data_IF_806877569838
#
_entry.id   IF_806877569838
#
_cell.length_a   1.000
_cell.length_b   1.000
_cell.length_c   1.000
_cell.angle_alpha   90.00
_cell.angle_beta   90.00
_cell.angle_gamma   90.00
#
_symmetry.space_group_name_H-M   'P 1'
#
loop_
_entity.id
_entity.type
_entity.pdbx_description
1 polymer ?
#
# COMPACT_ATOMS: atom_id res chain seq x y z
N UNK A 1 13.98 7.31 11.23
CA UNK A 1 13.55 8.36 11.83
C UNK A 1 13.04 7.14 13.19
N UNK A 2 12.70 7.67 14.19
CA UNK A 2 11.92 7.05 15.41
C UNK A 2 11.10 7.71 16.06
N UNK A 3 10.24 7.58 16.64
CA UNK A 3 8.98 8.66 17.49
C UNK A 3 9.92 8.73 18.49
N UNK A 4 10.05 9.72 19.09
CA UNK A 4 10.20 10.05 21.06
C UNK A 4 9.27 9.39 21.61
N UNK A 5 10.14 9.17 23.11
CA UNK A 5 9.75 8.30 23.89
C UNK A 5 8.05 9.23 24.33
N UNK A 6 8.36 10.75 23.93
CA UNK A 6 6.97 11.23 24.43
C UNK A 6 6.12 10.95 23.25
N UNK A 7 6.21 11.11 22.16
CA UNK A 7 5.33 10.91 21.02
C UNK A 7 4.88 9.59 20.89
N UNK A 8 5.74 8.54 21.24
CA UNK A 8 5.51 7.00 21.33
C UNK A 8 4.13 6.82 22.46
N UNK A 9 4.62 7.81 23.46
CA UNK A 9 3.58 7.22 24.70
C UNK A 9 2.17 7.91 24.09
N UNK A 10 2.30 9.01 23.39
CA UNK A 10 0.79 9.90 23.06
C UNK A 10 0.24 8.68 21.69
N UNK A 11 1.22 8.23 20.93
CA UNK A 11 0.60 7.17 19.96
C UNK A 11 0.11 6.06 20.13
N UNK A 12 0.90 5.12 21.40
CA UNK A 12 0.08 4.47 22.34
C UNK A 12 -0.81 4.45 22.98
N UNK A 13 -1.21 5.86 23.16
CA UNK A 13 -2.44 6.11 24.52
C UNK A 13 -3.45 6.15 23.48
N UNK A 14 -2.97 6.91 21.93
CA UNK A 14 -4.54 7.16 21.40
C UNK A 14 -4.81 5.65 20.04
N UNK A 15 -3.61 4.71 20.64
CA UNK A 15 -3.97 3.27 20.18
C UNK A 15 -4.90 3.82 18.64
N UNK A 16 -4.11 4.15 17.39
CA UNK A 16 -4.59 4.26 16.36
C UNK A 16 -4.86 2.36 15.63
N UNK A 17 -6.36 2.54 15.21
CA UNK A 17 -6.45 0.95 14.56
C UNK A 17 -5.53 1.12 12.80
N UNK A 18 -5.15 1.82 12.30
CA UNK A 18 -4.59 2.03 11.13
C UNK A 18 -3.58 3.89 11.27
N UNK A 19 -2.93 3.34 10.46
CA UNK A 19 -1.75 4.75 10.39
C UNK A 19 -1.00 4.92 8.88
N UNK A 20 -1.96 6.04 8.46
CA UNK A 20 -2.18 6.11 6.83
C UNK A 20 -0.45 7.26 6.53
N UNK A 21 -0.14 6.50 5.48
CA UNK A 21 1.32 7.25 4.90
C UNK A 21 0.87 7.98 3.79
N UNK A 22 1.10 9.62 3.61
CA UNK A 22 1.04 10.52 2.97
C UNK A 22 2.13 10.85 2.24
N UNK A 23 3.27 10.59 2.54
CA UNK A 23 4.78 10.95 2.04
C UNK A 23 5.03 10.32 0.17
N UNK A 24 4.66 8.83 0.13
CA UNK A 24 5.10 8.26 -0.69
C UNK A 24 4.22 8.85 -2.07
N UNK A 25 3.33 9.70 -1.85
CA UNK A 25 2.10 10.20 -2.71
C UNK A 25 3.07 11.42 -3.18
N UNK A 26 3.84 12.29 -2.58
CA UNK A 26 4.40 13.29 -3.32
C UNK A 26 5.03 13.11 -4.34
N UNK A 27 5.05 13.64 -5.58
CA UNK A 27 5.60 13.98 -6.75
C UNK A 27 5.86 15.54 -7.21
N UNK A 28 6.73 16.18 -7.00
CA UNK A 28 7.33 17.19 -6.55
C UNK A 28 8.70 17.48 -6.30
N UNK A 29 9.77 17.75 -6.97
CA UNK A 29 10.17 17.83 -7.92
C UNK A 29 10.60 16.17 -8.64
N UNK A 30 10.36 15.19 -7.69
CA UNK A 30 10.80 13.92 -7.97
C UNK A 30 9.57 12.86 -7.16
N UNK A 31 9.49 11.84 -7.86
CA UNK A 31 8.32 10.92 -7.61
C UNK A 31 9.34 9.62 -6.89
N UNK A 32 8.78 9.32 -6.04
CA UNK A 32 9.23 8.38 -5.21
C UNK A 32 9.22 7.10 -5.93
N UNK A 33 10.05 6.20 -6.40
CA UNK A 33 10.28 5.12 -7.01
C UNK A 33 10.25 3.91 -5.67
N UNK A 34 10.01 2.59 -6.19
CA UNK A 34 10.13 1.89 -5.11
C UNK A 34 11.48 1.15 -4.27
N UNK A 35 12.45 1.63 -5.55
CA UNK A 35 13.95 1.69 -4.63
C UNK A 35 14.00 2.42 -3.79
N UNK A 36 13.66 3.70 -4.10
CA UNK A 36 13.88 5.37 -2.79
C UNK A 36 13.10 4.76 -1.57
N UNK A 37 11.42 4.67 -1.70
CA UNK A 37 10.74 4.09 -0.33
C UNK A 37 11.43 3.13 -0.01
N UNK A 38 11.51 2.34 -0.38
CA UNK A 38 12.81 1.05 0.43
C UNK A 38 14.49 1.18 0.91
N UNK A 39 14.11 2.15 0.12
CA UNK A 39 15.83 2.24 1.01
C UNK A 39 15.94 3.17 2.57
N UNK A 40 17.00 2.41 3.21
CA UNK A 40 17.09 3.12 4.75
C UNK A 40 16.94 4.32 5.16
N UNK A 41 18.07 5.13 4.15
CA UNK A 41 18.35 6.94 4.21
C UNK A 41 17.04 7.35 4.32
N UNK A 42 15.85 6.58 3.32
CA UNK A 42 14.71 7.22 2.48
C UNK A 42 14.66 8.14 1.85
N UNK A 43 13.94 9.08 1.27
CA UNK A 43 13.69 10.39 0.97
C UNK A 43 13.46 11.42 2.35
N UNK A 44 14.23 12.35 2.17
CA UNK A 44 14.27 13.42 2.91
C UNK A 44 14.36 12.63 4.75
N UNK A 45 15.32 11.48 4.65
CA UNK A 45 14.96 10.67 6.18
C UNK A 45 14.02 9.93 6.51
N UNK A 46 12.72 9.65 5.37
CA UNK A 46 11.46 8.61 5.73
C UNK A 46 11.86 7.74 4.95
N UNK A 47 11.44 6.47 5.17
CA UNK A 47 11.16 5.30 4.24
C UNK A 47 10.60 4.53 5.20
N UNK A 48 10.30 3.39 4.18
CA UNK A 48 8.77 2.38 4.34
C UNK A 48 9.24 1.70 5.23
N UNK A 49 10.62 1.04 5.34
CA UNK A 49 10.73 0.43 6.29
C UNK A 49 10.57 0.82 8.01
N UNK A 50 10.96 2.11 8.07
CA UNK A 50 10.80 3.02 9.52
C UNK A 50 9.56 3.40 9.47
N UNK A 51 8.55 3.65 8.23
CA UNK A 51 7.41 4.03 8.54
C UNK A 51 6.76 2.10 9.18
N UNK A 52 6.82 1.11 8.85
CA UNK A 52 6.25 -0.16 9.09
C UNK A 52 7.11 -0.13 10.53
N UNK A 53 8.12 0.10 10.74
CA UNK A 53 8.82 -0.15 12.31
C UNK A 53 7.98 0.85 13.53
N UNK A 54 7.58 1.79 12.97
CA UNK A 54 7.24 2.78 14.12
C UNK A 54 5.33 2.12 14.22
N UNK A 55 4.70 1.75 12.89
CA UNK A 55 3.30 1.49 12.85
C UNK A 55 3.81 -0.53 13.75
N UNK A 56 4.28 -0.96 13.63
CA UNK A 56 4.72 -2.23 14.68
C UNK A 56 4.86 -2.27 15.91
N UNK A 57 5.93 -1.12 16.11
CA UNK A 57 5.98 -0.70 17.95
C UNK A 57 4.45 0.11 18.51
N UNK A 58 3.87 0.74 17.89
CA UNK A 58 2.62 1.25 18.42
C UNK A 58 0.97 0.07 18.20
N UNK A 59 1.49 -1.51 18.00
CA UNK A 59 0.58 -2.46 17.34
C UNK A 59 -0.69 -2.04 16.31
N UNK A 60 -0.31 -0.53 15.57
CA UNK A 60 -1.27 -0.31 14.92
C UNK A 60 -1.19 -1.28 13.14
N UNK A 61 -2.25 -1.04 12.48
CA UNK A 61 -1.70 -1.67 10.93
C UNK A 61 -1.53 -0.08 9.82
N UNK A 62 -0.70 -0.85 8.65
CA UNK A 62 -0.49 0.24 7.97
C UNK A 62 -1.77 0.35 6.40
N UNK A 63 -1.73 1.70 6.39
CA UNK A 63 -2.76 2.04 5.25
C UNK A 63 -1.53 2.57 4.49
N UNK A 64 -0.65 2.06 3.20
CA UNK A 64 0.25 2.80 2.39
C UNK A 64 -0.61 3.14 1.27
N UNK A 65 0.09 4.22 0.94
CA UNK A 65 -0.21 4.90 -0.31
C UNK A 65 0.85 5.03 -0.62
N UNK A 66 0.72 5.14 -2.96
CA UNK A 66 1.99 4.96 -3.61
C UNK A 66 1.68 5.73 -4.80
N UNK A 67 2.41 6.00 -5.24
CA UNK A 67 2.59 7.41 -6.45
C UNK A 67 2.04 6.97 -7.66
N UNK A 68 1.48 7.94 -8.60
CA UNK A 68 0.42 7.71 -9.84
C UNK A 68 1.65 6.77 -10.78
N UNK A 69 2.99 7.53 -10.62
CA UNK A 69 3.82 7.34 -12.12
C UNK A 69 4.25 6.26 -11.71
N UNK A 70 3.94 4.98 -10.61
CA UNK A 70 4.60 4.10 -10.49
C UNK A 70 4.23 3.08 -11.98
N UNK A 71 4.91 2.10 -11.96
CA UNK A 71 4.40 0.92 -13.00
C UNK A 71 4.26 -0.45 -12.29
N UNK A 72 4.16 -1.24 -13.61
CA UNK A 72 3.77 -2.33 -12.76
C UNK A 72 4.78 -2.84 -12.15
N UNK A 73 5.92 -3.26 -12.39
CA UNK A 73 7.45 -3.84 -11.84
C UNK A 73 7.28 -3.27 -10.33
N UNK A 74 7.43 -2.08 -10.03
CA UNK A 74 7.13 -1.55 -9.10
C UNK A 74 5.98 -1.69 -8.23
N UNK A 75 4.91 -2.11 -8.56
CA UNK A 75 3.62 -2.57 -7.82
C UNK A 75 4.02 -4.11 -7.63
N UNK A 76 4.61 -4.81 -8.76
CA UNK A 76 4.98 -6.33 -8.05
C UNK A 76 6.30 -6.32 -7.09
N UNK A 77 7.30 -5.64 -7.26
CA UNK A 77 8.34 -5.26 -6.88
C UNK A 77 8.00 -5.41 -4.93
N UNK A 78 6.76 -4.07 -4.75
CA UNK A 78 6.05 -4.27 -3.35
C UNK A 78 5.75 -5.00 -2.69
N UNK A 79 4.42 -5.74 -3.64
CA UNK A 79 4.23 -7.05 -3.27
C UNK A 79 5.57 -8.47 -2.87
N UNK A 80 6.18 -8.46 -3.35
CA UNK A 80 7.57 -8.92 -2.94
C UNK A 80 8.37 -8.72 -1.66
N UNK A 81 8.37 -6.75 -1.78
CA UNK A 81 8.82 -6.69 -0.44
C UNK A 81 8.01 -6.91 0.77
N UNK A 82 7.14 -6.63 0.64
CA UNK A 82 5.89 -7.15 1.61
C UNK A 82 5.56 -8.18 2.10
N UNK A 83 5.82 -9.34 1.04
CA UNK A 83 4.77 -10.59 1.76
C UNK A 83 6.07 -12.26 1.23
N UNK A 84 7.11 -11.69 0.38
CA UNK A 84 7.93 -12.72 -0.32
C UNK A 84 8.90 -13.36 1.36
N UNK A 85 9.13 -14.46 1.89
CA UNK A 85 10.07 -14.75 2.65
C UNK A 85 11.43 -15.02 1.70
N UNK A 86 12.36 -14.75 2.81
CA UNK A 86 14.00 -14.57 2.05
C UNK A 86 14.52 -15.48 3.02
N UNK A 87 15.14 -16.85 1.94
CA UNK A 87 16.38 -17.58 3.26
C UNK A 87 17.77 -17.31 1.89
N UNK A 88 18.66 -16.77 3.04
CA UNK A 88 20.25 -16.37 1.85
C UNK A 88 20.60 -17.83 1.88
N UNK A 89 19.98 -18.98 2.25
CA UNK A 89 20.61 -20.30 1.80
C UNK A 89 20.21 -20.51 0.28
N UNK A 90 19.10 -20.46 0.05
CA UNK A 90 18.37 -20.62 -1.00
C UNK A 90 18.02 -19.60 -1.62
N UNK A 91 17.39 -18.27 -1.87
CA UNK A 91 17.25 -17.38 -2.45
C UNK A 91 18.43 -16.29 -2.34
N UNK A 92 18.69 -15.71 -3.84
CA UNK A 92 19.51 -14.98 -4.25
C UNK A 92 19.13 -13.17 -4.63
N UNK A 93 19.80 -12.02 -4.07
CA UNK A 93 19.48 -10.72 -4.51
C UNK A 93 18.60 -11.38 -6.33
N UNK A 94 19.09 -11.61 -7.37
CA UNK A 94 18.48 -11.71 -8.11
C UNK A 94 17.26 -12.33 -8.42
N UNK A 95 16.64 -13.62 -8.04
CA UNK A 95 15.93 -14.15 -7.59
C UNK A 95 14.70 -14.02 -6.66
N UNK A 96 15.19 -12.94 -5.90
CA UNK A 96 14.05 -11.84 -4.88
C UNK A 96 14.83 -10.52 -4.44
N UNK A 97 14.79 -9.59 -5.27
CA UNK A 97 15.59 -8.29 -5.15
C UNK A 97 14.91 -7.72 -4.08
N UNK A 98 13.62 -7.51 -3.88
CA UNK A 98 13.37 -6.73 -2.63
C UNK A 98 13.02 -7.35 -1.77
N UNK A 99 12.85 -8.76 -1.92
CA UNK A 99 13.24 -9.22 -0.49
C UNK A 99 14.92 -9.44 0.44
N UNK A 100 15.65 -9.77 -0.70
CA UNK A 100 16.83 -8.94 -0.52
C UNK A 100 16.99 -8.00 0.46
N UNK A 101 16.59 -7.02 -0.10
CA UNK A 101 17.25 -5.79 -0.02
C UNK A 101 16.62 -5.21 2.08
N UNK A 102 15.17 -6.15 2.01
CA UNK A 102 14.66 -6.09 2.88
C UNK A 102 15.49 -6.81 4.00
N UNK A 103 16.06 -7.94 3.30
CA UNK A 103 17.38 -8.83 4.33
C UNK A 103 18.37 -8.31 4.84
N UNK A 104 18.66 -7.32 3.85
CA UNK A 104 20.45 -7.05 3.52
C UNK A 104 19.85 -5.54 5.09
N UNK A 105 18.63 -5.21 4.80
CA UNK A 105 18.90 -4.18 5.94
C UNK A 105 18.34 -4.65 7.39
N UNK A 106 18.30 -5.84 7.88
CA UNK A 106 18.35 -6.15 9.19
C UNK A 106 16.68 -6.80 9.12
N UNK A 107 15.55 -6.59 8.69
CA UNK A 107 14.24 -6.71 8.78
C UNK A 107 14.10 -8.06 7.76
N UNK A 108 14.67 -9.35 8.30
CA UNK A 108 14.09 -10.75 7.85
C UNK A 108 13.20 -11.07 7.41
N UNK A 109 12.09 -11.30 8.65
CA UNK A 109 10.44 -11.37 8.46
C UNK A 109 10.04 -10.21 7.50
N UNK A 110 8.59 -11.38 6.73
CA UNK A 110 8.27 -10.39 5.61
C UNK A 110 7.07 -9.53 6.74
N UNK A 111 7.22 -8.17 6.03
CA UNK A 111 6.53 -6.97 6.59
C UNK A 111 5.01 -7.86 7.00
N UNK A 112 4.56 -8.11 6.37
CA UNK A 112 2.54 -8.95 5.99
C UNK A 112 2.19 -9.47 7.37
N UNK A 113 3.76 -10.10 7.93
CA UNK A 113 3.29 -11.39 8.85
C UNK A 113 3.22 -10.56 10.45
N UNK A 114 3.51 -9.48 10.32
CA UNK A 114 3.57 -8.08 11.79
C UNK A 114 2.03 -7.88 11.90
N UNK A 115 1.44 -7.51 10.64
CA UNK A 115 0.47 -6.35 10.78
C UNK A 115 -1.17 -7.29 10.65
N UNK A 116 -1.34 -8.58 9.98
CA UNK A 116 -2.32 -8.66 9.49
C UNK A 116 -3.03 -8.38 8.37
N UNK A 117 -3.47 -7.39 8.62
CA UNK A 117 -4.33 -6.65 7.24
C UNK A 117 -3.25 -5.14 7.21
N UNK A 118 -3.09 -4.67 5.39
CA UNK A 118 -2.55 -3.93 5.42
C UNK A 118 -3.87 -3.03 4.44
N UNK A 119 -3.63 -1.55 4.39
CA UNK A 119 -4.70 -1.21 3.43
C UNK A 119 -3.73 -0.61 1.97
N UNK A 120 -4.51 -0.38 1.34
CA UNK A 120 -3.46 -0.31 -0.22
C UNK A 120 -4.15 0.83 -0.83
N UNK A 121 -3.63 2.35 -1.11
CA UNK A 121 -4.30 3.40 -1.74
C UNK A 121 -3.02 3.72 -3.06
N UNK A 122 -3.97 3.73 -4.44
CA UNK A 122 -3.39 4.00 -5.29
C UNK A 122 -3.36 5.10 -5.84
N UNK A 123 -2.73 6.55 -5.13
CA UNK A 123 -2.81 7.59 -6.03
C UNK A 123 -3.46 8.61 -4.35
N UNK A 124 -3.39 9.92 -4.72
CA UNK A 124 -4.42 10.83 -3.76
C UNK A 124 -5.59 11.61 -4.33
N UNK A 125 -6.44 11.62 -3.69
CA UNK A 125 -7.81 12.62 -3.94
C UNK A 125 -7.87 12.99 -6.26
N UNK A 126 -7.80 11.20 -6.40
CA UNK A 126 -7.87 10.70 -7.48
C UNK A 126 -9.64 11.54 -8.22
N UNK A 127 -10.43 12.17 -7.59
CA UNK A 127 -11.80 12.80 -7.77
C UNK A 127 -11.37 13.94 -8.16
N UNK A 128 -10.16 14.49 -8.43
CA UNK A 128 -10.00 16.36 -8.95
C UNK A 128 -9.50 15.92 -9.88
N UNK A 129 -8.57 15.48 -10.64
CA UNK A 129 -8.40 15.37 -12.05
C UNK A 129 -7.48 14.16 -12.29
N UNK A 130 -7.59 13.58 -13.42
CA UNK A 130 -6.75 11.97 -13.93
C UNK A 130 -5.73 12.41 -14.10
N UNK A 131 -4.45 12.45 -14.05
CA UNK A 131 -3.01 12.39 -14.36
C UNK A 131 -3.51 12.04 -15.87
N UNK A 132 -2.95 13.24 -16.71
CA UNK A 132 -2.85 13.36 -18.19
C UNK A 132 -2.16 12.19 -19.18
N UNK A 133 -0.85 11.82 -18.51
CA UNK A 133 0.04 10.75 -18.63
C UNK A 133 -0.56 9.43 -18.74
N UNK A 134 -1.73 8.48 -17.70
CA UNK A 134 -2.25 7.54 -17.97
C UNK A 134 -3.28 7.55 -19.16
N UNK A 135 -3.10 7.44 -20.34
CA UNK A 135 -4.21 6.74 -21.42
C UNK A 135 -4.87 5.77 -21.13
N UNK A 136 -5.92 5.11 -21.44
CA UNK A 136 -6.96 3.85 -21.30
C UNK A 136 -7.60 4.17 -22.60
N UNK A 137 -6.54 3.42 -23.80
CA UNK A 137 -7.07 3.88 -25.29
C UNK A 137 -8.90 3.26 -25.59
N UNK A 138 -9.11 2.45 -24.45
CA UNK A 138 -10.59 1.15 -24.22
C UNK A 138 -11.16 1.54 -24.03
N UNK A 139 -10.73 3.27 -22.98
CA UNK A 139 -11.81 3.79 -22.52
C UNK A 139 -12.55 4.96 -23.33
N UNK A 140 -12.12 5.80 -24.82
CA UNK A 140 -12.24 6.26 -25.32
C UNK A 140 -11.66 7.82 -25.02
N UNK A 141 -11.80 8.73 -25.84
CA UNK A 141 -11.32 10.38 -25.22
C UNK A 141 -12.76 10.94 -24.47
N UNK A 142 -12.95 11.64 -23.31
CA UNK A 142 -13.93 12.44 -22.95
C UNK A 142 -14.62 12.16 -21.64
N UNK A 143 -14.00 10.81 -21.24
CA UNK A 143 -14.49 9.70 -19.87
C UNK A 143 -14.08 11.16 -19.10
N UNK A 144 -15.20 11.06 -18.03
CA UNK A 144 -15.00 11.75 -16.83
C UNK A 144 -13.78 11.25 -15.50
N UNK A 145 -12.96 12.35 -15.28
CA UNK A 145 -11.96 11.42 -14.57
C UNK A 145 -11.83 10.58 -13.43
N UNK A 146 -13.01 10.76 -12.89
CA UNK A 146 -13.04 9.62 -11.83
C UNK A 146 -13.54 8.05 -12.46
N UNK A 147 -13.77 7.53 -13.64
CA UNK A 147 -14.21 6.50 -14.07
C UNK A 147 -12.57 6.20 -14.21
N UNK A 148 -11.92 6.86 -15.14
CA UNK A 148 -10.27 6.45 -15.65
C UNK A 148 -10.05 6.26 -14.48
N UNK A 149 -9.98 7.31 -13.29
CA UNK A 149 -9.53 6.58 -11.67
C UNK A 149 -9.55 5.32 -11.52
N UNK A 150 -11.52 4.73 -11.73
CA UNK A 150 -11.27 3.59 -11.08
C UNK A 150 -11.15 2.31 -11.80
N UNK A 151 -11.04 2.45 -13.21
CA UNK A 151 -10.49 1.95 -14.12
C UNK A 151 -8.80 1.36 -13.97
N UNK A 152 -8.23 2.94 -13.76
CA UNK A 152 -6.57 2.54 -13.56
C UNK A 152 -6.36 2.17 -12.04
N UNK A 153 -7.24 1.84 -10.88
CA UNK A 153 -7.06 1.45 -9.84
C UNK A 153 -7.25 0.20 -9.82
N UNK A 154 -8.58 -0.38 -10.36
CA UNK A 154 -8.83 -2.41 -10.83
C UNK A 154 -7.98 -2.53 -11.78
N UNK A 155 -6.96 -2.13 -12.76
CA UNK A 155 -5.94 -2.46 -13.06
C UNK A 155 -4.89 -2.58 -12.75
N UNK A 156 -4.28 -1.64 -11.73
CA UNK A 156 -3.22 -2.05 -10.68
C UNK A 156 -3.61 -3.34 -9.54
N UNK A 157 -4.87 -3.13 -8.85
CA UNK A 157 -5.25 -4.07 -8.53
C UNK A 157 -4.95 -5.45 -9.00
N UNK A 158 -5.59 -5.76 -10.28
CA UNK A 158 -5.27 -6.92 -11.34
C UNK A 158 -3.75 -7.18 -11.09
N UNK A 159 -2.70 -6.23 -11.47
CA UNK A 159 -1.01 -6.53 -11.29
C UNK A 159 -0.64 -6.71 -10.14
N UNK A 160 -1.33 -6.08 -9.38
CA UNK A 160 -0.91 -6.65 -7.70
C UNK A 160 -1.25 -8.37 -7.95
N UNK A 161 -2.45 -8.70 -7.92
CA UNK A 161 -3.14 -9.95 -8.07
C UNK A 161 -2.28 -10.53 -8.98
N UNK A 162 -1.32 -10.54 -9.64
CA UNK A 162 -0.80 -11.56 -10.98
C UNK A 162 0.74 -12.25 -9.87
N UNK A 163 1.00 -10.96 -8.86
CA UNK A 163 1.72 -11.55 -8.40
C UNK A 163 2.24 -12.76 -7.61
N UNK A 164 3.40 -13.52 -7.62
CA UNK A 164 3.25 -14.81 -7.42
C UNK A 164 3.61 -15.20 -5.69
N UNK A 165 3.42 -13.86 -4.76
CA UNK A 165 3.29 -13.66 -3.58
C UNK A 165 1.62 -13.23 -3.04
N UNK A 166 0.67 -12.84 -4.24
CA UNK A 166 -0.60 -12.99 -3.86
C UNK A 166 -1.03 -14.03 -2.97
N UNK A 167 -0.97 -15.29 -3.10
CA UNK A 167 -1.34 -16.00 -2.25
C UNK A 167 -1.40 -15.52 -0.44
N UNK A 168 -0.19 -15.00 -0.12
CA UNK A 168 0.12 -14.59 1.20
C UNK A 168 -0.62 -13.36 1.21
N UNK A 169 -1.00 -12.51 0.42
CA UNK A 169 -1.40 -11.13 0.40
C UNK A 169 -2.94 -11.43 0.25
N UNK A 170 -3.51 -12.62 -0.25
CA UNK A 170 -4.90 -12.20 0.00
C UNK A 170 -5.98 -12.56 0.90
N UNK A 171 -6.79 -11.44 1.15
CA UNK A 171 -7.41 -11.46 2.56
C UNK A 171 -6.93 -11.01 3.53
N UNK A 172 -5.20 -10.39 2.77
CA UNK A 172 -4.51 -9.21 3.86
C UNK A 172 -4.33 -7.59 3.83
N UNK A 173 -4.52 -7.96 2.37
CA UNK A 173 -4.65 -6.24 1.39
C UNK A 173 -5.98 -6.35 1.74
N UNK A 174 -6.70 -4.74 1.45
CA UNK A 174 -7.55 -4.23 1.34
C UNK A 174 -7.70 -3.11 0.33
N UNK A 175 -7.69 -2.68 -0.88
CA UNK A 175 -7.79 -1.60 -1.62
C UNK A 175 -8.89 -0.80 -0.82
N UNK A 176 -8.40 0.37 -0.85
CA UNK A 176 -9.04 1.87 -0.53
C UNK A 176 -8.83 2.81 -1.57
N UNK A 177 -10.18 2.45 -2.40
CA UNK A 177 -10.05 3.22 -3.86
C UNK A 177 -10.16 5.06 -3.57
N UNK A 178 -9.10 6.08 -4.16
CA UNK A 178 -9.11 7.27 -3.70
C UNK A 178 -9.40 7.77 -2.05
N UNK A 179 -8.68 7.01 -1.35
CA UNK A 179 -9.07 8.20 0.40
C UNK A 179 -10.18 7.72 1.06
N UNK A 180 -11.39 6.69 0.38
CA UNK A 180 -12.79 6.35 0.81
C UNK A 180 -12.60 5.05 1.02
N UNK A 181 -12.64 5.05 2.24
CA UNK A 181 -12.67 3.54 2.68
C UNK A 181 -14.28 4.20 3.44
N UNK A 182 -14.78 4.48 3.38
CA UNK A 182 -16.25 5.32 3.90
C UNK A 182 -17.20 4.56 3.17
N UNK A 183 -17.25 4.46 1.98
CA UNK A 183 -18.32 4.19 0.49
C UNK A 183 -18.57 3.04 0.49
N UNK A 184 -17.65 1.67 0.66
CA UNK A 184 -17.91 0.45 0.41
C UNK A 184 -18.36 -0.51 1.76
N UNK A 185 -18.13 0.03 2.94
CA UNK A 185 -18.69 -0.35 4.19
C UNK A 185 -20.32 -0.28 4.00
N UNK A 186 -21.38 0.55 3.18
CA UNK A 186 -22.24 0.48 3.15
C UNK A 186 -23.14 -0.61 2.46
N UNK A 187 -22.43 -1.45 1.71
CA UNK A 187 -23.02 -2.38 1.07
C UNK A 187 -23.01 -3.64 1.43
N UNK A 188 -22.14 -4.14 2.26
CA UNK A 188 -21.91 -5.10 3.20
C UNK A 188 -23.15 -5.62 4.42
N UNK A 189 -22.82 -4.26 5.26
CA UNK A 189 -24.28 -4.17 6.14
C UNK A 189 -25.58 -4.03 5.78
N UNK A 190 -26.18 -3.68 4.58
CA UNK A 190 -27.51 -3.05 4.30
C UNK A 190 -27.91 -4.66 3.89
N UNK A 191 -27.11 -5.23 2.85
CA UNK A 191 -27.53 -6.88 2.34
C UNK A 191 -27.96 -7.74 3.50
N UNK A 192 -27.10 -7.30 4.92
CA UNK A 192 -27.54 -8.55 5.82
C UNK A 192 -28.85 -8.00 6.63
N UNK A 193 -29.83 -6.93 6.59
CA UNK A 193 -30.71 -6.24 7.77
C UNK A 193 -31.81 -6.03 6.43
N UNK A 194 -31.89 -6.75 5.67
CA UNK A 194 -33.01 -6.81 4.42
C UNK A 194 -33.21 -8.23 4.45
N UNK A 195 -33.28 -9.26 5.16
CA UNK A 195 -33.18 -10.55 5.21
C UNK A 195 -33.85 -11.28 7.00
N UNK A 196 -34.31 -9.94 7.66
CA UNK A 196 -34.67 -10.28 8.76
C UNK A 196 -35.97 -9.51 9.23
N UNK A 197 -36.82 -9.30 8.57
CA UNK A 197 -38.45 -8.82 8.70
C UNK A 197 -39.35 -9.07 7.73
N UNK A 198 -39.93 -10.15 8.04
CA UNK A 198 -41.37 -10.46 7.31
C UNK A 198 -41.52 -12.06 7.95
N UNK A 199 -41.96 -11.66 9.12
CA UNK A 199 -43.04 -12.98 10.00
C UNK A 199 -43.75 -11.98 10.94
#
# INVERSE_FOLDING_TARGET
MRLTPNDQAIFNDFAPSYVRIHRFIKSDPHSNYLAQVTDEAGQEGFSLPQHLDIIEAGGSKPWLQFDWVWDEDEFLGLAEYIAAPYDPAIDTQASKPWAYKRHAAGRTAAPIDSFGTILMEFGNENWNTAPSFWTMPDLGNGIAGSILMAHWQNYLWGVMKSSPYWPQLAGRFELVPSGWKQIFFWRRTMCARRSRGNT
#
